data_IF_463811877233
#
_entry.id   IF_463811877233
#
_cell.length_a   1.000
_cell.length_b   1.000
_cell.length_c   1.000
_cell.angle_alpha   90.00
_cell.angle_beta   90.00
_cell.angle_gamma   90.00
#
_symmetry.space_group_name_H-M   'P 1'
#
loop_
_entity.id
_entity.type
_entity.pdbx_description
1 polymer ?
#
# COMPACT_ATOMS: atom_id res chain seq x y z
N UNK A 1 -13.14 8.91 17.88
CA UNK A 1 -11.50 8.14 18.15
C UNK A 1 -11.56 7.53 19.20
N UNK A 2 -10.80 6.23 19.07
CA UNK A 2 -10.44 5.22 19.71
C UNK A 2 -9.42 4.93 19.93
N UNK A 3 -8.89 4.16 21.12
CA UNK A 3 -7.62 4.21 21.99
C UNK A 3 -7.47 3.11 23.19
N UNK A 4 -6.29 3.26 23.50
CA UNK A 4 -6.05 3.21 25.07
C UNK A 4 -5.91 4.29 25.86
N UNK A 5 -6.78 4.76 27.00
CA UNK A 5 -6.95 6.36 27.47
C UNK A 5 -6.33 5.87 28.92
N UNK A 6 -6.19 4.84 29.26
CA UNK A 6 -5.75 4.64 30.93
C UNK A 6 -6.14 4.89 32.13
N UNK A 7 -7.92 5.29 31.54
CA UNK A 7 -8.65 6.56 31.92
C UNK A 7 -9.50 5.47 32.81
N UNK A 8 -9.89 5.11 34.31
CA UNK A 8 -11.33 4.50 35.06
C UNK A 8 -11.83 5.39 35.05
N UNK A 9 -13.54 5.05 34.88
CA UNK A 9 -14.59 5.48 35.37
C UNK A 9 -15.49 4.65 35.53
N UNK A 10 -16.61 4.47 36.55
CA UNK A 10 -17.72 3.47 37.21
C UNK A 10 -18.79 3.87 35.58
N UNK A 11 -19.01 4.94 34.77
CA UNK A 11 -19.62 5.17 33.48
C UNK A 11 -19.40 4.37 32.32
N UNK A 12 -18.28 3.79 32.60
CA UNK A 12 -17.87 2.63 31.57
C UNK A 12 -17.40 1.17 32.13
N UNK A 13 -18.22 1.20 33.28
CA UNK A 13 -18.12 -0.23 33.92
C UNK A 13 -16.28 -0.67 34.38
N UNK A 14 -16.01 0.06 34.69
CA UNK A 14 -14.79 0.22 35.72
C UNK A 14 -14.52 -0.04 37.17
N UNK A 15 -14.33 -0.45 38.15
CA UNK A 15 -14.73 -0.93 39.45
C UNK A 15 -14.11 0.38 40.13
N UNK A 16 -13.11 1.10 39.70
CA UNK A 16 -13.16 2.34 40.56
C UNK A 16 -13.04 3.69 39.32
N UNK A 17 -12.92 5.04 40.14
CA UNK A 17 -12.84 6.08 39.16
C UNK A 17 -11.02 6.17 39.79
N UNK A 18 -10.21 6.79 38.29
CA UNK A 18 -8.98 7.51 38.73
C UNK A 18 -9.13 9.24 38.45
N UNK A 19 -8.46 10.11 38.60
CA UNK A 19 -8.34 11.32 38.21
C UNK A 19 -8.84 11.52 36.77
N UNK A 20 -7.58 10.75 35.83
CA UNK A 20 -8.13 11.10 34.24
C UNK A 20 -9.54 10.21 33.91
N UNK A 21 -9.98 9.73 34.01
CA UNK A 21 -11.31 9.22 33.82
C UNK A 21 -12.46 10.03 34.93
N UNK A 22 -11.77 10.84 35.93
CA UNK A 22 -13.14 12.08 36.10
C UNK A 22 -13.13 12.57 35.29
N UNK A 23 -11.65 13.25 34.74
CA UNK A 23 -11.59 14.54 33.72
C UNK A 23 -12.19 14.32 32.55
N UNK A 24 -12.08 12.55 31.91
CA UNK A 24 -12.31 12.48 30.59
C UNK A 24 -13.78 12.03 30.76
N UNK A 25 -14.68 11.72 31.88
CA UNK A 25 -15.93 12.06 32.04
C UNK A 25 -16.66 13.58 31.47
N UNK A 26 -15.76 14.07 32.45
CA UNK A 26 -16.56 15.59 32.58
C UNK A 26 -16.49 16.02 30.96
N UNK A 27 -15.16 16.31 30.52
CA UNK A 27 -15.07 16.54 29.63
C UNK A 27 -16.17 15.64 27.76
N UNK A 28 -15.98 14.70 28.36
CA UNK A 28 -17.23 14.02 27.30
C UNK A 28 -18.96 14.55 27.60
N UNK A 29 -18.84 14.72 28.68
CA UNK A 29 -20.33 15.65 29.04
C UNK A 29 -20.34 16.83 29.12
N UNK A 30 -19.32 17.75 28.95
CA UNK A 30 -19.57 19.07 28.69
C UNK A 30 -19.40 19.42 27.35
N UNK A 31 -18.71 18.58 26.36
CA UNK A 31 -18.95 18.32 24.61
C UNK A 31 -19.79 17.54 24.11
N UNK A 32 -20.34 16.88 24.63
CA UNK A 32 -21.98 15.79 24.43
C UNK A 32 -21.45 15.16 23.70
N UNK A 33 -20.29 14.52 24.00
CA UNK A 33 -19.59 13.03 23.52
C UNK A 33 -19.65 11.87 24.27
N UNK A 34 -20.65 10.65 23.32
CA UNK A 34 -20.73 9.65 23.82
C UNK A 34 -19.60 8.54 23.91
N UNK A 35 -19.31 7.85 24.78
CA UNK A 35 -18.32 6.80 25.30
C UNK A 35 -18.73 5.39 24.89
N UNK A 36 -18.47 4.60 23.81
CA UNK A 36 -18.38 3.93 23.63
C UNK A 36 -17.35 3.02 24.23
N UNK A 37 -17.81 1.70 25.26
CA UNK A 37 -17.38 0.94 25.97
C UNK A 37 -17.60 -0.57 25.69
N UNK A 38 -16.63 -1.83 25.73
CA UNK A 38 -16.81 -2.97 25.80
C UNK A 38 -17.76 -3.55 27.02
N UNK A 39 -18.63 -4.23 26.89
CA UNK A 39 -19.37 -5.06 28.46
C UNK A 39 -18.46 -5.84 29.23
N UNK A 40 -17.33 -6.27 28.61
CA UNK A 40 -16.25 -6.98 29.11
C UNK A 40 -14.94 -6.15 29.44
N UNK A 41 -14.15 -6.80 30.46
CA UNK A 41 -12.68 -5.63 30.38
C UNK A 41 -11.72 -6.48 29.22
N UNK A 42 -11.05 -4.82 29.18
CA UNK A 42 -10.28 -5.08 27.71
C UNK A 42 -8.59 -4.76 28.16
N UNK A 43 -8.72 -5.07 29.60
CA UNK A 43 -7.12 -5.30 30.20
C UNK A 43 -7.66 -6.34 31.66
N UNK A 44 -6.23 -7.22 31.27
CA UNK A 44 -6.32 -8.42 32.50
C UNK A 44 -5.21 -8.25 32.94
N UNK A 45 -4.90 -7.56 34.11
CA UNK A 45 -3.42 -7.11 34.77
C UNK A 45 -3.81 -8.19 36.04
N UNK A 46 -2.40 -7.60 37.33
CA UNK A 46 -2.48 -8.65 38.28
C UNK A 46 -3.19 -7.91 39.09
N UNK A 47 -4.70 -6.41 38.95
CA UNK A 47 -4.96 -5.96 39.56
C UNK A 47 -6.23 -6.56 38.89
N UNK A 48 -7.37 -5.80 39.44
CA UNK A 48 -8.37 -5.93 38.82
C UNK A 48 -8.82 -5.52 37.53
N UNK A 49 -9.78 -6.62 36.89
CA UNK A 49 -9.80 -5.97 35.38
C UNK A 49 -10.34 -5.08 35.25
N UNK A 50 -10.13 -4.31 33.94
CA UNK A 50 -10.28 -2.83 33.30
C UNK A 50 -10.88 -2.94 32.47
N UNK A 51 -11.79 -1.79 32.20
CA UNK A 51 -12.15 -0.98 30.39
C UNK A 51 -11.46 -0.16 30.83
N UNK A 52 -10.52 0.26 29.42
CA UNK A 52 -9.52 1.37 29.27
C UNK A 52 -9.61 1.74 27.78
N UNK A 53 -9.91 0.63 27.27
CA UNK A 53 -9.69 0.71 25.37
C UNK A 53 -10.88 0.87 25.13
N UNK A 54 -11.35 2.37 24.89
CA UNK A 54 -12.56 2.81 24.68
C UNK A 54 -12.46 3.56 23.69
N UNK A 55 -14.03 4.11 22.82
CA UNK A 55 -13.86 5.05 21.61
C UNK A 55 -15.11 6.22 22.22
N UNK A 56 -14.69 7.76 21.95
CA UNK A 56 -15.67 9.06 21.97
C UNK A 56 -15.95 8.84 20.95
N UNK A 57 -17.05 9.55 20.72
CA UNK A 57 -17.93 9.67 19.34
C UNK A 57 -18.69 10.70 19.54
N UNK A 58 -18.26 12.09 18.78
CA UNK A 58 -19.29 12.65 18.08
C UNK A 58 -20.24 13.27 17.14
N UNK A 59 -21.51 13.54 17.36
CA UNK A 59 -21.70 13.52 15.79
C UNK A 59 -21.98 12.43 15.13
N UNK A 60 -22.12 11.23 15.67
CA UNK A 60 -22.66 10.05 14.83
C UNK A 60 -24.08 9.79 15.41
N UNK A 61 -25.19 9.32 14.16
CA UNK A 61 -26.26 8.94 14.67
C UNK A 61 -26.20 8.00 14.66
N UNK A 62 -25.53 6.99 14.59
CA UNK A 62 -25.59 5.66 14.18
C UNK A 62 -25.39 4.46 15.68
N UNK A 63 -25.88 3.92 15.83
CA UNK A 63 -25.30 2.84 16.74
C UNK A 63 -24.19 1.54 16.89
N UNK A 64 -23.29 2.48 17.96
CA UNK A 64 -21.52 1.61 18.24
C UNK A 64 -22.10 0.54 18.89
N UNK A 65 -22.15 -0.35 18.50
CA UNK A 65 -21.44 -1.77 19.36
C UNK A 65 -19.91 -1.71 19.65
N UNK A 66 -19.80 -2.18 20.55
CA UNK A 66 -18.68 -2.42 21.25
C UNK A 66 -18.25 -3.64 21.81
N UNK A 67 -17.31 -4.60 21.85
CA UNK A 67 -16.71 -5.81 22.09
C UNK A 67 -15.62 -5.82 22.50
N UNK A 68 -15.40 -6.47 23.15
CA UNK A 68 -13.94 -7.20 23.56
C UNK A 68 -13.63 -8.24 22.92
N UNK A 69 -12.30 -8.54 22.18
CA UNK A 69 -12.26 -9.89 22.13
C UNK A 69 -11.29 -10.34 22.65
N UNK A 70 -11.51 -11.76 23.37
CA UNK A 70 -10.13 -12.25 24.16
C UNK A 70 -9.25 -13.00 23.25
N UNK A 71 -7.94 -12.40 23.18
CA UNK A 71 -7.39 -12.85 22.34
C UNK A 71 -5.83 -13.10 23.60
N UNK A 72 -5.16 -14.30 23.08
CA UNK A 72 -4.58 -15.17 24.67
C UNK A 72 -2.92 -14.72 24.28
N UNK A 73 -3.14 -13.41 23.23
CA UNK A 73 -1.19 -12.91 23.49
C UNK A 73 -0.47 -12.23 24.07
N UNK A 74 -1.72 -11.44 25.10
CA UNK A 74 -1.50 -9.73 25.36
C UNK A 74 -2.12 -9.94 26.96
N UNK A 75 -1.79 -8.92 27.93
CA UNK A 75 -2.73 -8.60 28.73
C UNK A 75 -3.76 -7.42 28.44
N UNK A 76 -3.98 -7.10 27.15
CA UNK A 76 -4.80 -6.24 26.34
C UNK A 76 -5.78 -7.38 25.77
N UNK A 77 -7.18 -7.16 25.93
CA UNK A 77 -7.82 -7.87 24.76
C UNK A 77 -8.35 -6.61 23.84
N UNK A 78 -8.18 -6.66 22.69
CA UNK A 78 -8.71 -5.98 20.95
C UNK A 78 -10.28 -5.92 21.60
N UNK A 79 -10.36 -4.24 21.71
CA UNK A 79 -11.36 -3.46 21.58
C UNK A 79 -12.19 -3.46 19.99
N UNK A 80 -13.28 -4.44 19.76
CA UNK A 80 -13.74 -4.21 18.23
C UNK A 80 -15.20 -3.25 18.66
N UNK A 81 -15.06 -2.07 17.68
CA UNK A 81 -15.94 -1.67 17.58
C UNK A 81 -16.84 -1.13 16.39
N UNK A 82 -17.99 -1.71 16.20
CA UNK A 82 -18.17 -1.75 15.15
C UNK A 82 -20.02 -0.65 14.58
N UNK A 83 -20.06 -0.13 13.65
CA UNK A 83 -21.21 0.72 13.63
C UNK A 83 -22.22 0.43 12.86
N UNK A 84 -23.49 0.37 13.35
CA UNK A 84 -24.59 -0.04 12.77
C UNK A 84 -24.81 0.88 11.19
N UNK A 85 -24.21 1.21 10.35
CA UNK A 85 -23.81 1.78 9.00
C UNK A 85 -23.50 0.83 7.61
N UNK A 86 -24.10 0.89 7.07
CA UNK A 86 -24.18 0.39 5.35
C UNK A 86 -23.67 1.22 4.68
N UNK A 87 -22.24 1.84 5.08
CA UNK A 87 -21.45 2.86 4.22
C UNK A 87 -21.48 1.81 2.69
N UNK A 88 -22.58 2.75 1.91
CA UNK A 88 -22.83 2.62 0.64
C UNK A 88 -21.40 3.33 0.34
N UNK A 89 -20.20 3.19 0.05
CA UNK A 89 -18.92 3.70 -0.71
C UNK A 89 -19.21 4.13 -1.51
N UNK A 90 -20.14 5.29 -2.08
CA UNK A 90 -20.29 6.46 -2.73
C UNK A 90 -19.51 7.22 -2.52
N UNK A 91 -18.59 7.75 -1.89
CA UNK A 91 -17.82 8.58 -1.32
C UNK A 91 -16.69 8.61 -2.50
N UNK A 92 -17.19 9.41 -3.79
CA UNK A 92 -17.07 9.52 -4.91
C UNK A 92 -15.95 10.54 -4.99
N UNK A 93 -14.80 10.33 -4.75
CA UNK A 93 -13.64 11.38 -4.64
C UNK A 93 -13.78 12.26 -5.71
N UNK A 94 -13.93 13.25 -5.58
CA UNK A 94 -14.24 14.34 -6.90
C UNK A 94 -13.17 15.21 -6.79
N UNK A 95 -12.62 16.01 -7.86
CA UNK A 95 -11.75 17.01 -7.94
C UNK A 95 -12.69 18.03 -9.05
N UNK A 96 -12.03 19.48 -8.88
CA UNK A 96 -12.02 20.35 -9.77
C UNK A 96 -11.54 20.40 -11.19
N UNK A 97 -11.73 20.45 -12.46
CA UNK A 97 -10.99 20.75 -13.49
C UNK A 97 -11.29 21.91 -14.12
N UNK A 98 -10.53 23.44 -14.03
CA UNK A 98 -10.56 24.39 -14.48
C UNK A 98 -10.33 24.92 -15.88
N UNK A 99 -11.16 25.15 -16.68
CA UNK A 99 -10.40 25.42 -18.06
C UNK A 99 -10.30 26.85 -17.52
N UNK A 100 -8.72 27.53 -17.23
CA UNK A 100 -7.95 28.64 -17.46
C UNK A 100 -8.21 29.77 -18.44
N UNK A 101 -8.11 28.92 -20.15
CA UNK A 101 -8.44 30.33 -20.80
C UNK A 101 -9.63 30.56 -20.67
N UNK A 102 -10.90 30.23 -20.64
CA UNK A 102 -12.49 30.44 -20.81
C UNK A 102 -12.16 31.25 -19.03
N UNK A 103 -11.27 31.25 -17.92
CA UNK A 103 -11.17 31.80 -16.67
C UNK A 103 -10.67 33.00 -17.17
N UNK A 104 -9.95 33.53 -18.10
CA UNK A 104 -9.11 35.15 -18.22
C UNK A 104 -9.99 35.58 -18.95
N UNK A 105 -11.05 34.70 -19.72
CA UNK A 105 -12.45 35.44 -21.17
C UNK A 105 -13.16 35.67 -20.15
N UNK A 106 -13.75 35.29 -19.25
CA UNK A 106 -14.93 35.27 -18.15
C UNK A 106 -14.29 36.54 -16.91
N UNK A 107 -12.99 36.69 -16.41
CA UNK A 107 -12.43 37.84 -15.79
C UNK A 107 -12.39 39.23 -16.60
N UNK A 108 -12.28 39.06 -17.62
CA UNK A 108 -12.09 40.04 -18.73
C UNK A 108 -12.88 40.64 -18.80
N UNK A 109 -14.05 40.07 -18.84
CA UNK A 109 -15.80 40.15 -19.82
C UNK A 109 -16.69 40.66 -18.30
N UNK A 110 -16.01 40.80 -17.05
CA UNK A 110 -16.12 40.87 -15.77
C UNK A 110 -16.28 42.46 -15.13
N UNK A 111 -17.44 43.13 -15.06
CA UNK A 111 -17.51 44.21 -14.53
C UNK A 111 -17.25 44.47 -13.38
N UNK A 112 -16.60 45.41 -12.87
CA UNK A 112 -15.83 45.87 -11.26
C UNK A 112 -16.30 47.31 -10.91
N UNK A 113 -17.31 46.78 -10.49
CA UNK A 113 -18.13 48.60 -9.32
C UNK A 113 -17.18 49.15 -9.16
N UNK A 114 -16.30 50.25 -8.90
CA UNK A 114 -15.59 50.95 -7.68
C UNK A 114 -16.50 51.49 -6.80
N UNK A 115 -16.16 51.18 -5.57
CA UNK A 115 -16.49 51.78 -4.27
C UNK A 115 -15.61 52.76 -3.94
N UNK A 116 -15.61 53.63 -2.55
CA UNK A 116 -14.98 54.50 -2.27
C UNK A 116 -14.09 53.54 -1.24
N UNK A 117 -12.85 53.63 -1.47
CA UNK A 117 -11.97 53.00 -0.86
C UNK A 117 -11.31 54.04 0.08
N UNK A 118 -12.18 55.63 0.87
CA UNK A 118 -11.26 56.06 1.60
C UNK A 118 -12.25 55.82 2.93
N UNK A 119 -13.08 55.20 3.10
CA UNK A 119 -14.03 54.07 3.93
C UNK A 119 -13.27 53.13 4.44
N UNK A 120 -12.99 52.01 5.32
CA UNK A 120 -13.18 51.12 5.80
C UNK A 120 -14.17 49.91 5.10
N UNK A 121 -15.52 50.77 5.15
CA UNK A 121 -16.52 49.90 4.67
C UNK A 121 -16.54 49.46 3.31
N UNK A 122 -16.11 50.57 2.36
CA UNK A 122 -15.60 50.93 1.17
C UNK A 122 -14.41 50.08 0.89
N UNK A 123 -13.34 49.72 1.63
CA UNK A 123 -12.14 49.06 1.26
C UNK A 123 -13.29 47.41 1.54
N UNK A 124 -13.73 47.34 2.64
CA UNK A 124 -14.04 45.95 2.87
C UNK A 124 -15.06 45.41 1.62
N UNK A 125 -16.18 46.22 1.21
CA UNK A 125 -16.87 46.44 0.06
C UNK A 125 -16.23 45.84 -1.23
N UNK A 126 -15.13 46.67 -1.44
CA UNK A 126 -14.37 46.70 -2.52
C UNK A 126 -14.03 45.02 -2.66
N UNK A 127 -13.26 44.47 -1.47
CA UNK A 127 -12.48 43.36 -1.45
C UNK A 127 -13.44 42.03 -1.54
N UNK A 128 -14.49 42.32 -1.00
CA UNK A 128 -15.51 41.67 -0.92
C UNK A 128 -16.29 40.90 -2.63
N UNK A 129 -16.51 42.57 -3.16
CA UNK A 129 -16.83 42.26 -4.53
C UNK A 129 -16.03 41.91 -5.43
N UNK A 130 -14.50 42.29 -5.05
CA UNK A 130 -13.40 41.54 -5.95
C UNK A 130 -13.36 40.10 -5.88
N UNK A 131 -13.79 39.72 -4.63
CA UNK A 131 -13.41 38.11 -4.07
C UNK A 131 -14.84 37.40 -4.33
N UNK A 132 -16.17 38.09 -5.15
CA UNK A 132 -17.39 37.53 -5.60
C UNK A 132 -16.85 37.39 -7.00
N UNK A 133 -16.89 38.38 -7.94
CA UNK A 133 -15.82 37.98 -9.22
C UNK A 133 -15.32 37.01 -9.62
N UNK A 134 -14.10 37.10 -8.72
CA UNK A 134 -13.23 35.55 -8.91
C UNK A 134 -14.05 34.49 -8.70
N UNK A 135 -14.71 34.24 -7.73
CA UNK A 135 -15.19 33.14 -7.18
C UNK A 135 -16.51 32.41 -8.57
N UNK A 136 -17.17 33.91 -9.00
CA UNK A 136 -18.13 33.71 -9.78
C UNK A 136 -17.77 32.94 -10.90
N UNK A 137 -16.36 33.52 -11.31
CA UNK A 137 -15.24 33.23 -12.91
C UNK A 137 -14.87 32.11 -12.43
N UNK A 138 -14.54 31.51 -11.41
CA UNK A 138 -13.84 30.05 -11.01
C UNK A 138 -15.18 29.11 -11.07
N UNK A 139 -16.37 29.21 -10.72
CA UNK A 139 -17.60 28.03 -10.72
C UNK A 139 -18.25 28.04 -11.96
N UNK A 140 -18.23 29.44 -12.77
CA UNK A 140 -18.67 29.32 -14.21
C UNK A 140 -17.57 28.18 -14.88
N UNK A 141 -16.58 28.33 -14.60
CA UNK A 141 -15.46 27.80 -16.07
C UNK A 141 -14.70 26.42 -15.09
N UNK A 142 -14.96 25.81 -13.93
CA UNK A 142 -14.63 25.02 -13.43
C UNK A 142 -15.64 23.67 -13.21
N UNK A 143 -15.34 22.72 -13.75
CA UNK A 143 -15.98 21.47 -13.67
C UNK A 143 -15.87 20.55 -12.71
N UNK A 144 -16.66 19.90 -11.84
CA UNK A 144 -16.53 18.94 -10.77
C UNK A 144 -16.40 17.57 -11.61
N UNK A 145 -15.45 16.61 -11.50
CA UNK A 145 -14.96 15.77 -11.91
C UNK A 145 -14.96 14.65 -10.87
N UNK A 146 -15.67 13.37 -11.55
CA UNK A 146 -16.02 12.15 -10.33
C UNK A 146 -14.54 11.37 -10.79
N UNK A 147 -12.71 11.41 -9.73
CA UNK A 147 -12.56 10.68 -9.43
C UNK A 147 -13.12 8.98 -9.91
N UNK A 148 -13.78 8.89 -10.93
CA UNK A 148 -13.77 7.04 -11.15
C UNK A 148 -12.41 6.48 -10.60
N UNK A 149 -12.92 5.40 -9.70
CA UNK A 149 -11.84 4.60 -9.12
C UNK A 149 -11.32 4.19 -10.52
N UNK A 150 -10.25 3.83 -10.79
CA UNK A 150 -9.67 3.15 -12.50
C UNK A 150 -10.03 1.92 -11.90
N UNK A 151 -11.45 1.74 -12.54
CA UNK A 151 -11.97 0.16 -12.80
C UNK A 151 -11.00 -0.73 -13.49
N UNK A 152 -10.06 -1.50 -12.90
CA UNK A 152 -8.94 -2.07 -13.14
C UNK A 152 -9.38 -2.64 -14.75
N UNK A 153 -8.84 -2.29 -15.71
CA UNK A 153 -9.12 -2.29 -17.36
C UNK A 153 -9.10 -4.03 -17.14
N UNK A 154 -8.90 -4.90 -16.62
CA UNK A 154 -8.90 -6.21 -16.33
C UNK A 154 -10.59 -6.57 -17.07
N UNK A 155 -10.95 -7.39 -17.79
CA UNK A 155 -11.87 -8.47 -18.40
C UNK A 155 -12.20 -8.63 -16.89
N UNK A 156 -13.77 -8.91 -17.24
CA UNK A 156 -15.09 -9.50 -16.35
C UNK A 156 -14.28 -10.46 -15.89
N UNK A 157 -13.71 -11.91 -16.16
CA UNK A 157 -12.87 -12.95 -15.61
C UNK A 157 -12.08 -12.79 -14.98
N UNK A 158 -11.06 -11.66 -14.85
CA UNK A 158 -9.87 -11.66 -13.88
C UNK A 158 -10.83 -10.79 -12.80
N UNK A 159 -11.46 -9.83 -13.22
CA UNK A 159 -12.67 -9.61 -12.04
C UNK A 159 -12.97 -10.66 -11.00
N UNK A 160 -13.71 -11.64 -11.63
CA UNK A 160 -14.41 -12.65 -10.98
C UNK A 160 -13.34 -13.83 -10.24
N UNK A 161 -12.33 -13.84 -10.75
CA UNK A 161 -11.01 -14.82 -10.24
C UNK A 161 -10.86 -14.13 -8.78
N UNK A 162 -10.42 -12.76 -9.19
CA UNK A 162 -10.01 -11.80 -8.42
C UNK A 162 -10.86 -12.10 -6.51
N UNK A 163 -12.37 -12.17 -7.46
CA UNK A 163 -13.11 -12.01 -6.31
C UNK A 163 -13.10 -13.69 -5.07
N UNK A 164 -13.29 -14.92 -5.78
CA UNK A 164 -13.16 -15.90 -5.67
C UNK A 164 -11.53 -16.08 -5.08
N UNK A 165 -10.90 -15.40 -5.30
CA UNK A 165 -9.39 -15.37 -4.75
C UNK A 165 -9.45 -14.78 -3.63
N UNK A 166 -9.95 -14.02 -3.19
CA UNK A 166 -10.30 -13.46 -2.00
C UNK A 166 -11.38 -13.97 -1.11
N UNK A 167 -11.93 -14.52 -1.57
CA UNK A 167 -13.18 -15.34 -0.61
C UNK A 167 -12.08 -16.19 -0.34
N UNK A 168 -11.13 -17.26 -0.79
CA UNK A 168 -10.39 -18.11 -0.28
C UNK A 168 -9.43 -17.50 0.60
N UNK A 169 -8.72 -16.81 0.05
CA UNK A 169 -7.86 -16.04 1.27
C UNK A 169 -8.36 -15.92 2.54
N UNK A 170 -10.11 -15.35 2.92
CA UNK A 170 -10.50 -15.01 4.01
C UNK A 170 -10.75 -16.44 4.97
N UNK A 171 -10.59 -17.79 4.16
CA UNK A 171 -10.96 -18.81 4.48
C UNK A 171 -9.85 -19.10 5.70
N UNK A 172 -10.34 -20.16 6.35
CA UNK A 172 -9.54 -20.38 7.90
C UNK A 172 -9.13 -21.60 7.54
N UNK A 173 -9.34 -22.50 5.96
CA UNK A 173 -9.43 -23.68 6.42
C UNK A 173 -8.05 -23.96 5.41
N UNK A 174 -7.21 -25.25 5.61
CA UNK A 174 -5.26 -25.68 5.36
C UNK A 174 -5.88 -26.00 3.78
N UNK A 175 -7.39 -26.60 3.16
CA UNK A 175 -7.30 -26.91 2.28
C UNK A 175 -7.37 -25.82 0.67
N UNK A 176 -8.15 -24.60 1.44
CA UNK A 176 -8.10 -23.30 0.65
C UNK A 176 -6.94 -22.20 0.36
N UNK A 177 -5.71 -22.56 0.76
CA UNK A 177 -4.33 -22.20 0.37
C UNK A 177 -3.76 -22.70 -0.61
N UNK A 178 -4.30 -24.07 -1.09
CA UNK A 178 -3.61 -24.31 -2.61
C UNK A 178 -4.26 -23.94 -3.39
N UNK A 179 -5.73 -23.88 -3.33
CA UNK A 179 -6.74 -23.01 -4.19
C UNK A 179 -6.40 -22.03 -4.50
N UNK A 180 -6.17 -21.50 -3.38
CA UNK A 180 -5.51 -19.13 -3.48
C UNK A 180 -4.35 -19.75 -3.81
N UNK A 181 -3.54 -20.23 -4.19
CA UNK A 181 -2.20 -19.95 -4.84
C UNK A 181 -2.32 -20.53 -6.50
N UNK A 182 -3.21 -21.50 -6.22
CA UNK A 182 -3.17 -21.84 -8.17
C UNK A 182 -4.34 -20.53 -9.07
N UNK A 183 -5.37 -20.31 -8.10
CA UNK A 183 -5.74 -19.06 -8.82
C UNK A 183 -5.19 -17.73 -8.31
N UNK A 184 -4.23 -17.54 -7.79
CA UNK A 184 -3.58 -16.33 -7.76
C UNK A 184 -2.18 -16.69 -9.05
N UNK A 185 -1.75 -18.00 -9.17
CA UNK A 185 -0.91 -17.62 -10.23
C UNK A 185 -1.93 -18.24 -11.34
N UNK A 186 -2.74 -18.06 -11.68
CA UNK A 186 -3.71 -17.86 -12.86
C UNK A 186 -3.95 -16.51 -12.93
N UNK A 187 -4.77 -15.91 -12.45
CA UNK A 187 -4.63 -14.27 -12.11
C UNK A 187 -3.43 -13.49 -12.62
N UNK A 188 -2.24 -13.91 -12.33
CA UNK A 188 -0.61 -13.60 -12.55
C UNK A 188 -0.77 -13.64 -14.27
N UNK A 189 -0.92 -14.76 -14.82
CA UNK A 189 -0.98 -15.41 -16.30
C UNK A 189 -1.79 -14.71 -17.16
N UNK A 190 -3.02 -14.59 -16.46
CA UNK A 190 -3.79 -13.85 -17.11
C UNK A 190 -3.74 -12.18 -17.75
N UNK A 191 -3.65 -11.71 -16.24
CA UNK A 191 -3.37 -10.58 -16.05
C UNK A 191 -1.53 -9.70 -17.25
N UNK A 192 -0.72 -10.66 -16.85
CA UNK A 192 0.54 -10.26 -17.87
C UNK A 192 -0.07 -10.75 -19.72
N UNK A 193 -0.71 -11.79 -19.80
CA UNK A 193 -1.65 -11.78 -20.81
C UNK A 193 -2.66 -10.69 -21.78
N UNK A 194 -2.85 -9.84 -20.94
CA UNK A 194 -3.60 -8.64 -21.27
C UNK A 194 -3.18 -7.63 -21.49
N UNK A 195 -2.22 -7.41 -20.20
CA UNK A 195 -0.96 -6.63 -20.88
C UNK A 195 -0.63 -6.51 -21.90
N UNK A 196 0.37 -8.09 -22.20
CA UNK A 196 0.89 -8.03 -23.49
C UNK A 196 -0.15 -7.64 -24.35
N UNK A 197 -1.23 -8.28 -24.75
CA UNK A 197 -2.17 -8.12 -25.52
C UNK A 197 -2.19 -5.87 -25.40
N UNK A 198 -2.20 -5.29 -24.62
CA UNK A 198 -2.64 -4.06 -24.82
C UNK A 198 -1.50 -3.52 -25.18
N UNK A 199 0.06 -3.78 -24.94
CA UNK A 199 1.63 -3.19 -25.47
C UNK A 199 1.40 -3.74 -26.85
N UNK A 200 1.05 -4.84 -27.62
CA UNK A 200 1.31 -4.91 -28.69
C UNK A 200 0.18 -4.45 -29.52
N UNK A 201 -0.67 -3.97 -29.38
CA UNK A 201 -1.80 -3.20 -30.11
C UNK A 201 -1.38 -2.12 -30.02
N UNK A 202 -0.73 -1.54 -28.66
CA UNK A 202 -0.31 0.12 -29.31
C UNK A 202 1.14 -0.45 -29.75
N UNK A 203 1.94 -1.03 -29.71
CA UNK A 203 3.06 -1.38 -30.90
C UNK A 203 2.44 -1.22 -32.36
N UNK A 204 1.46 -1.69 -32.31
CA UNK A 204 0.81 -2.11 -34.29
C UNK A 204 0.17 -0.90 -34.63
N UNK A 205 -0.32 0.27 -33.43
CA UNK A 205 -0.84 1.65 -33.68
C UNK A 205 0.57 2.69 -34.06
N UNK A 206 1.38 2.31 -33.53
CA UNK A 206 2.62 3.32 -34.05
C UNK A 206 2.81 3.97 -35.47
N UNK A 207 3.20 5.39 -35.58
CA UNK A 207 3.29 5.69 -37.40
C UNK A 207 4.71 6.21 -36.83
N UNK A 208 5.31 6.30 -37.91
CA UNK A 208 6.51 7.10 -38.90
C UNK A 208 6.14 8.72 -38.37
N UNK A 209 4.64 8.98 -39.00
CA UNK A 209 4.70 10.14 -39.42
C UNK A 209 4.11 11.46 -38.47
N UNK A 210 3.30 10.35 -37.18
CA UNK A 210 2.94 11.52 -35.88
C UNK A 210 4.01 11.40 -34.63
N UNK A 211 5.40 11.26 -34.95
CA UNK A 211 6.15 11.22 -33.90
C UNK A 211 6.46 10.01 -32.61
N UNK A 212 4.56 9.19 -32.80
CA UNK A 212 4.16 7.84 -31.96
C UNK A 212 5.24 6.75 -31.67
N UNK A 213 6.24 6.48 -32.87
CA UNK A 213 7.07 5.74 -32.78
C UNK A 213 8.48 6.38 -32.08
N UNK A 214 8.78 7.47 -32.34
CA UNK A 214 9.98 7.98 -31.55
C UNK A 214 9.93 8.12 -30.03
N UNK A 215 8.56 8.95 -29.73
CA UNK A 215 8.51 9.26 -28.43
C UNK A 215 8.41 7.55 -27.67
N UNK A 216 8.06 6.92 -28.47
CA UNK A 216 7.63 4.74 -27.81
C UNK A 216 9.21 5.10 -27.34
N UNK A 217 10.14 5.15 -28.24
CA UNK A 217 11.36 3.96 -28.40
C UNK A 217 12.14 5.43 -27.20
N UNK A 218 11.84 6.40 -27.25
CA UNK A 218 12.54 7.66 -26.38
C UNK A 218 12.33 7.38 -24.80
N UNK A 219 10.82 6.76 -24.43
CA UNK A 219 10.97 6.14 -23.09
C UNK A 219 11.28 5.22 -23.22
N UNK A 220 11.04 3.84 -23.86
CA UNK A 220 11.55 2.87 -23.23
C UNK A 220 13.28 3.20 -23.15
N UNK A 221 14.24 3.73 -23.60
CA UNK A 221 15.43 4.30 -23.30
C UNK A 221 15.67 4.96 -22.29
N UNK A 222 14.70 5.46 -21.91
CA UNK A 222 14.97 6.57 -20.38
C UNK A 222 14.72 5.16 -19.59
N UNK A 223 14.54 4.28 -19.48
CA UNK A 223 14.62 3.50 -18.37
C UNK A 223 16.00 3.40 -18.00
N UNK A 224 16.60 4.15 -16.98
CA UNK A 224 17.89 2.99 -16.44
C UNK A 224 17.65 2.73 -15.18
N UNK A 225 18.02 1.15 -15.69
CA UNK A 225 18.01 0.66 -13.93
C UNK A 225 19.20 0.80 -13.19
N UNK A 226 18.54 1.76 -11.79
CA UNK A 226 19.77 1.85 -10.94
C UNK A 226 19.88 0.39 -10.27
N UNK A 227 21.30 0.10 -10.38
CA UNK A 227 21.88 -1.13 -9.94
C UNK A 227 22.15 -0.44 -8.14
N UNK A 228 21.35 -0.93 -7.23
CA UNK A 228 21.76 -0.47 -5.71
C UNK A 228 23.04 -0.68 -5.13
N UNK A 229 23.30 -0.29 -4.33
CA UNK A 229 24.54 -0.36 -3.67
C UNK A 229 24.18 -1.70 -3.01
N UNK A 230 25.23 -2.27 -3.05
CA UNK A 230 25.98 -3.94 -2.66
C UNK A 230 25.94 -3.67 -1.14
N UNK A 231 25.32 -4.48 -0.14
CA UNK A 231 25.83 -4.59 1.31
C UNK A 231 26.45 -5.95 1.15
N UNK A 232 27.98 -5.92 1.77
CA UNK A 232 28.56 -7.05 2.59
C UNK A 232 29.42 -6.81 3.73
N UNK A 233 29.42 -7.53 4.67
CA UNK A 233 29.52 -7.40 6.33
C UNK A 233 29.43 -6.17 7.07
N UNK A 234 28.20 -5.10 6.39
CA UNK A 234 27.80 -4.24 6.83
C UNK A 234 28.87 -2.80 6.30
N UNK A 235 29.34 -3.24 5.04
CA UNK A 235 29.80 -2.03 4.23
C UNK A 235 28.84 -2.14 3.37
N UNK A 236 28.75 -0.39 2.46
CA UNK A 236 27.98 -0.31 0.94
C UNK A 236 28.73 0.27 -0.14
N UNK A 237 28.80 -0.87 -1.03
CA UNK A 237 29.78 -0.84 -2.35
C UNK A 237 29.04 -0.42 -3.35
N UNK A 238 29.06 1.20 -3.46
CA UNK A 238 28.64 2.06 -4.83
C UNK A 238 29.10 2.05 -6.16
N UNK A 239 30.28 2.24 -6.45
CA UNK A 239 30.99 1.72 -7.72
C UNK A 239 30.18 0.27 -8.52
N UNK A 240 30.03 0.35 -9.34
CA UNK A 240 29.88 -1.30 -10.25
C UNK A 240 30.81 -1.95 -10.03
N UNK A 241 32.35 -1.51 -10.56
CA UNK A 241 33.75 -2.23 -10.18
C UNK A 241 33.51 -2.80 -9.11
N UNK A 242 33.48 -2.38 -7.79
CA UNK A 242 33.40 -2.83 -6.45
C UNK A 242 32.13 -4.12 -6.20
N UNK A 243 31.31 -3.38 -6.66
CA UNK A 243 30.16 -4.19 -6.90
C UNK A 243 30.85 -6.22 -7.03
N UNK A 244 31.26 -5.65 -8.69
CA UNK A 244 31.73 -6.75 -9.29
C UNK A 244 32.75 -7.24 -8.17
N UNK A 245 33.72 -6.59 -7.78
CA UNK A 245 34.90 -7.52 -6.56
C UNK A 245 34.29 -8.06 -5.65
N UNK A 246 33.55 -7.29 -5.05
CA UNK A 246 32.54 -8.16 -3.90
C UNK A 246 32.10 -9.13 -4.27
N UNK A 247 31.45 -9.58 -5.27
CA UNK A 247 31.16 -10.89 -6.15
C UNK A 247 32.15 -11.65 -5.92
N UNK A 248 32.79 -11.93 -6.48
CA UNK A 248 34.10 -11.98 -7.12
C UNK A 248 34.84 -12.68 -5.89
N UNK A 249 35.34 -12.04 -4.98
CA UNK A 249 35.44 -12.05 -3.82
C UNK A 249 34.86 -13.28 -2.71
N UNK A 250 33.52 -13.18 -2.35
CA UNK A 250 32.51 -14.09 -2.13
C UNK A 250 32.50 -15.38 -2.73
N UNK A 251 32.01 -15.42 -4.41
CA UNK A 251 32.04 -16.46 -4.72
C UNK A 251 33.36 -17.64 -4.86
N UNK A 252 34.64 -16.53 -4.67
CA UNK A 252 35.83 -17.40 -4.65
C UNK A 252 35.74 -17.90 -3.18
N UNK A 253 35.55 -17.39 -1.98
CA UNK A 253 35.65 -18.00 -0.68
C UNK A 253 34.67 -19.15 -0.37
N UNK A 254 33.37 -19.09 -1.63
CA UNK A 254 32.40 -20.53 -1.32
C UNK A 254 33.03 -21.61 -2.06
N UNK A 255 33.78 -21.60 -3.62
CA UNK A 255 34.56 -22.44 -4.11
C UNK A 255 35.43 -22.37 -4.01
N UNK A 256 36.26 -22.16 -2.91
CA UNK A 256 37.71 -22.69 -2.31
C UNK A 256 37.29 -23.94 -1.92
N UNK A 257 38.09 -25.49 -2.32
CA UNK A 257 38.00 -26.09 -1.38
C UNK A 257 38.16 -26.20 -0.20
N UNK A 258 37.90 -26.69 0.96
CA UNK A 258 37.95 -26.75 2.79
C UNK A 258 38.90 -27.76 2.90
N UNK A 259 40.32 -27.32 3.03
CA UNK A 259 41.53 -28.46 3.19
C UNK A 259 41.33 -29.36 4.42
N UNK A 260 40.00 -30.31 3.42
CA UNK A 260 39.86 -31.26 4.40
C UNK A 260 40.72 -32.18 3.39
N UNK A 261 42.06 -32.66 3.78
CA UNK A 261 42.67 -33.78 3.35
C UNK A 261 42.21 -35.43 4.29
N UNK A 262 41.58 -36.25 3.22
CA UNK A 262 41.13 -37.36 3.74
C UNK A 262 42.01 -38.46 2.63
N UNK A 263 43.22 -38.65 2.80
CA UNK A 263 44.20 -39.36 2.42
C UNK A 263 43.65 -40.63 2.13
N UNK A 264 42.65 -41.63 2.52
CA UNK A 264 42.13 -42.88 2.00
C UNK A 264 40.71 -42.18 0.81
N UNK A 265 40.01 -41.67 0.65
CA UNK A 265 39.12 -40.93 -0.10
C UNK A 265 39.63 -40.70 -1.10
N UNK A 266 41.26 -39.70 -1.09
CA UNK A 266 41.79 -39.04 -2.30
C UNK A 266 42.31 -40.33 -3.41
N UNK A 267 42.65 -41.30 -2.56
CA UNK A 267 43.40 -42.30 -3.39
C UNK A 267 42.58 -43.44 -3.78
N UNK A 268 40.99 -43.45 -3.24
CA UNK A 268 39.99 -44.15 -3.97
C UNK A 268 39.49 -43.04 -4.85
N UNK A 269 39.67 -41.58 -5.09
CA UNK A 269 39.02 -40.97 -6.48
C UNK A 269 40.04 -41.25 -7.25
N UNK A 270 41.06 -41.19 -7.36
CA UNK A 270 42.14 -40.94 -7.78
C UNK A 270 42.37 -42.82 -8.80
N UNK A 271 42.01 -43.76 -8.10
CA UNK A 271 42.18 -45.23 -8.73
C UNK A 271 40.76 -44.89 -9.36
N UNK A 272 39.63 -44.16 -9.40
CA UNK A 272 38.53 -44.19 -9.97
C UNK A 272 38.51 -43.50 -11.21
N UNK A 273 39.20 -42.23 -11.44
CA UNK A 273 39.02 -41.25 -12.25
C UNK A 273 40.44 -41.70 -13.50
N UNK A 274 41.29 -42.04 -12.83
CA UNK A 274 42.51 -42.69 -13.58
C UNK A 274 41.70 -43.60 -15.17
N UNK A 275 41.06 -44.36 -14.92
CA UNK A 275 40.65 -45.16 -16.35
C UNK A 275 39.42 -44.60 -17.11
N UNK A 276 39.04 -43.35 -16.95
CA UNK A 276 38.02 -42.73 -17.18
C UNK A 276 38.38 -41.80 -18.18
N UNK A 277 39.70 -41.21 -18.32
CA UNK A 277 40.03 -40.06 -19.13
C UNK A 277 40.55 -40.54 -20.58
N UNK A 278 40.89 -41.95 -20.84
CA UNK A 278 40.39 -42.37 -21.94
C UNK A 278 39.23 -42.03 -22.87
N UNK A 279 38.94 -40.20 -23.29
CA UNK A 279 38.22 -39.80 -23.96
C UNK A 279 38.94 -39.30 -24.77
N UNK A 280 39.66 -39.71 -26.18
CA UNK A 280 40.26 -38.89 -27.00
C UNK A 280 38.70 -38.54 -28.40
N UNK A 281 38.45 -37.04 -27.68
CA UNK A 281 37.90 -36.71 -28.15
C UNK A 281 37.46 -35.25 -27.74
N UNK A 282 38.08 -34.07 -27.96
CA UNK A 282 38.29 -32.94 -27.53
C UNK A 282 37.75 -32.13 -28.95
N UNK A 283 36.49 -32.83 -29.51
CA UNK A 283 35.82 -31.73 -30.52
C UNK A 283 35.40 -30.91 -29.44
N UNK A 284 35.76 -29.65 -29.85
CA UNK A 284 35.17 -28.03 -28.55
C UNK A 284 33.57 -28.11 -28.99
N UNK A 285 33.02 -28.51 -27.70
CA UNK A 285 31.65 -28.15 -27.41
C UNK A 285 32.04 -27.19 -26.45
N UNK A 286 31.62 -25.97 -27.42
CA UNK A 286 31.37 -24.42 -26.92
C UNK A 286 30.53 -25.04 -25.55
N UNK A 287 30.20 -24.51 -24.31
CA UNK A 287 29.92 -24.46 -23.13
C UNK A 287 28.61 -24.30 -23.92
N UNK A 288 27.67 -24.93 -23.76
CA UNK A 288 25.83 -24.52 -24.16
C UNK A 288 25.70 -23.77 -22.67
N UNK A 289 25.18 -22.33 -22.80
CA UNK A 289 24.70 -22.02 -21.76
C UNK A 289 24.04 -22.78 -20.63
N UNK A 290 24.64 -22.75 -19.67
CA UNK A 290 24.93 -22.93 -18.26
C UNK A 290 23.78 -22.12 -18.03
N UNK A 291 22.34 -22.11 -18.14
CA UNK A 291 21.22 -21.29 -17.65
C UNK A 291 21.45 -21.12 -15.98
N UNK A 292 22.16 -20.57 -15.25
CA UNK A 292 22.63 -20.43 -14.19
C UNK A 292 21.29 -19.35 -13.96
N UNK A 293 20.34 -20.39 -13.36
CA UNK A 293 18.91 -19.92 -13.36
C UNK A 293 18.87 -18.90 -12.50
N UNK A 294 18.87 -17.64 -12.96
CA UNK A 294 19.04 -16.36 -12.06
C UNK A 294 18.03 -16.22 -10.94
N UNK A 295 19.13 -15.59 -10.03
CA UNK A 295 17.98 -15.24 -8.65
C UNK A 295 16.74 -14.26 -9.00
N UNK A 296 15.41 -15.16 -8.45
CA UNK A 296 14.51 -14.29 -8.74
C UNK A 296 15.03 -12.96 -8.78
N UNK A 297 14.46 -11.88 -9.65
CA UNK A 297 14.61 -10.66 -9.23
C UNK A 297 13.07 -10.06 -9.69
N UNK A 298 13.02 -9.37 -8.10
CA UNK A 298 11.74 -8.15 -7.87
C UNK A 298 10.35 -8.81 -7.03
N UNK A 299 10.11 -9.20 -6.01
CA UNK A 299 9.16 -8.58 -5.52
C UNK A 299 9.42 -7.21 -5.02
N UNK A 300 8.47 -6.20 -6.01
CA UNK A 300 8.22 -4.57 -5.16
C UNK A 300 7.44 -4.89 -3.91
N UNK A 301 7.24 -4.33 -3.05
CA UNK A 301 6.53 -4.53 -1.82
C UNK A 301 5.29 -3.38 -2.89
N UNK A 302 4.30 -4.24 -3.16
CA UNK A 302 3.29 -3.37 -3.57
C UNK A 302 2.11 -3.24 -1.91
N UNK A 303 2.57 -2.15 -1.57
CA UNK A 303 1.49 -1.86 -0.42
C UNK A 303 0.22 -1.88 -0.85
N UNK A 304 -0.75 -2.85 -1.02
CA UNK A 304 -1.60 -2.84 -1.50
C UNK A 304 -2.51 -2.60 0.38
N UNK A 305 -3.35 -0.89 -0.60
CA UNK A 305 -4.03 -0.22 -0.10
C UNK A 305 -5.49 -0.88 0.27
N UNK A 306 -5.17 -1.71 1.13
CA UNK A 306 -7.02 -2.40 1.37
C UNK A 306 -7.79 -1.28 1.97
N UNK A 307 -8.50 -1.03 1.15
CA UNK A 307 -10.08 -0.49 1.61
C UNK A 307 -10.45 -1.16 2.03
N UNK A 308 -10.97 -1.23 3.03
CA UNK A 308 -11.31 -2.63 3.82
C UNK A 308 -13.36 -1.68 3.94
N UNK A 309 -14.58 -2.52 3.64
CA UNK A 309 -15.99 -1.52 3.50
C UNK A 309 -15.88 -1.54 4.80
N UNK A 310 -15.65 -1.34 5.93
CA UNK A 310 -15.91 -1.89 7.08
C UNK A 310 -15.25 -0.94 8.19
N UNK A 311 -15.55 0.31 8.78
CA UNK A 311 -14.59 1.77 9.68
C UNK A 311 -14.93 0.34 11.07
N UNK A 312 -14.27 -0.69 11.15
CA UNK A 312 -13.64 -1.22 12.34
C UNK A 312 -12.59 -0.69 12.86
N UNK A 313 -12.75 0.34 13.67
CA UNK A 313 -11.60 0.70 14.57
C UNK A 313 -11.21 -0.48 15.40
N UNK A 314 -9.75 -1.14 15.03
CA UNK A 314 -9.30 -2.33 15.51
C UNK A 314 -8.19 -1.57 16.55
N UNK A 315 -8.09 -1.12 18.09
CA UNK A 315 -7.36 -1.13 18.46
C UNK A 315 -6.20 -2.38 18.72
N UNK A 316 -5.31 -2.90 18.52
CA UNK A 316 -3.94 -3.65 19.09
C UNK A 316 -3.08 -3.00 19.51
N UNK A 317 -2.55 -2.99 20.79
CA UNK A 317 -1.35 -3.04 21.42
C UNK A 317 -0.01 -4.27 20.79
#
# INVERSE_FOLDING_TARGET
MGGDFNSHHRHWNCSRANPFGKHLFKFTTDNRLHIAAPPTPTRFGNLTPSIIDIALIKNLNFNCNAVSISALTSDHNPALFTFDHTIHTNIKLTYNISNWAKFYIHLDNATYTPHNLNTPDGLESSISHLTNIIHSCYHATSKKILKTAKISHFSKEIRNKITTMNHLRKSHHPHDKNNYTLLNNEIKQLIKHEKNKIWNNHLNSLSTNDNSLWNTIKSIRKQTHIIPPHKNNNLLFYSNIDKANTLASHYENQFTPNNITNIPTETLANSTIKPSLAITNLRCLLPSLFLLRSPRKGTTPYYSILVVPSIGIYIKK
#
